data_IF_974875357890
#
_entry.id   IF_974875357890
#
_cell.length_a   1.000
_cell.length_b   1.000
_cell.length_c   1.000
_cell.angle_alpha   90.00
_cell.angle_beta   90.00
_cell.angle_gamma   90.00
#
_symmetry.space_group_name_H-M   'P 1'
#
loop_
_entity.id
_entity.type
_entity.pdbx_description
1 polymer ?
#
# COMPACT_ATOMS: atom_id res chain seq x y z
N UNK A 1 -7.97 -14.79 8.97
CA UNK A 1 -7.51 -13.23 9.00
C UNK A 1 -6.34 -13.02 8.43
N UNK A 2 -5.95 -12.18 7.45
CA UNK A 2 -4.40 -12.38 7.27
C UNK A 2 -4.37 -10.57 7.42
N UNK A 3 -3.47 -9.79 7.65
CA UNK A 3 -2.59 -8.42 6.91
C UNK A 3 -1.22 -9.06 6.39
N UNK A 4 -1.32 -7.55 5.68
CA UNK A 4 0.06 -7.82 4.67
C UNK A 4 0.31 -6.39 5.15
N UNK A 5 1.76 -6.84 6.17
CA UNK A 5 2.07 -5.96 6.60
C UNK A 5 3.24 -4.76 5.93
N UNK A 6 3.22 -3.84 6.07
CA UNK A 6 3.77 -2.93 5.89
C UNK A 6 3.10 -2.51 4.27
N UNK A 7 2.18 -2.56 3.54
CA UNK A 7 1.59 -3.16 2.64
C UNK A 7 1.95 -1.32 1.48
N UNK A 8 1.60 -0.22 1.95
CA UNK A 8 1.86 0.75 1.62
C UNK A 8 3.41 0.75 1.23
N UNK A 9 4.38 0.17 2.08
CA UNK A 9 5.86 0.67 1.76
C UNK A 9 6.11 -0.62 0.50
N UNK A 10 5.73 -1.44 0.52
CA UNK A 10 5.83 -2.32 -0.98
C UNK A 10 6.07 -2.11 -2.16
N UNK A 11 4.89 -0.87 -2.51
CA UNK A 11 4.68 -0.29 -3.66
C UNK A 11 5.22 1.27 -3.38
N UNK A 12 5.80 1.21 -4.85
CA UNK A 12 7.14 2.14 -5.02
C UNK A 12 6.33 3.31 -5.79
N UNK A 13 6.21 4.54 -5.56
CA UNK A 13 6.23 5.43 -6.52
C UNK A 13 6.82 6.00 -7.30
N UNK A 14 6.41 5.79 -8.62
CA UNK A 14 7.56 6.71 -9.73
C UNK A 14 8.05 8.33 -9.51
N UNK A 15 9.54 8.40 -10.06
CA UNK A 15 10.07 9.14 -10.40
C UNK A 15 9.66 10.74 -10.31
N UNK A 16 8.25 10.57 -11.17
CA UNK A 16 8.11 11.64 -11.75
C UNK A 16 6.39 11.83 -11.22
N UNK A 17 5.78 11.13 -9.97
CA UNK A 17 5.06 11.35 -8.73
C UNK A 17 5.21 11.22 -7.88
N UNK A 18 6.50 11.58 -6.85
CA UNK A 18 7.43 11.49 -5.56
C UNK A 18 7.42 13.14 -5.57
N UNK A 19 6.97 13.64 -6.47
CA UNK A 19 6.50 15.25 -5.96
C UNK A 19 5.52 16.13 -5.37
N UNK A 20 4.92 15.09 -5.58
CA UNK A 20 3.44 15.06 -5.03
C UNK A 20 2.82 14.43 -3.14
N UNK A 21 4.16 14.08 -2.87
CA UNK A 21 4.78 13.34 -1.72
C UNK A 21 5.77 13.67 -1.22
N UNK A 22 5.80 15.57 -1.31
CA UNK A 22 6.68 15.98 -1.00
C UNK A 22 6.37 16.50 0.96
N UNK A 23 7.60 16.65 1.70
CA UNK A 23 7.33 16.91 3.17
C UNK A 23 8.77 17.94 3.57
N UNK A 24 8.22 18.91 4.45
CA UNK A 24 9.39 19.43 4.99
C UNK A 24 9.57 19.20 6.29
N UNK A 25 10.82 19.05 6.69
CA UNK A 25 11.53 18.42 7.58
C UNK A 25 12.59 19.60 8.13
N UNK A 26 12.16 19.52 9.74
CA UNK A 26 13.07 20.77 10.73
C UNK A 26 13.98 20.17 11.23
N UNK A 27 15.32 20.28 11.31
CA UNK A 27 16.14 19.06 12.36
C UNK A 27 15.76 19.88 13.99
N UNK A 28 15.98 18.56 14.29
CA UNK A 28 15.62 19.31 16.17
C UNK A 28 14.72 19.74 16.19
N UNK A 29 13.35 19.51 15.09
CA UNK A 29 12.18 20.38 15.46
C UNK A 29 12.22 21.61 15.58
N UNK A 30 13.19 22.67 15.31
CA UNK A 30 13.48 24.14 15.18
C UNK A 30 13.05 25.03 13.77
N UNK A 31 11.73 24.95 13.80
CA UNK A 31 10.91 25.86 13.00
C UNK A 31 11.37 27.25 12.29
N UNK A 32 12.43 27.83 13.54
CA UNK A 32 13.65 29.36 12.50
C UNK A 32 13.96 28.88 12.14
N UNK A 33 14.88 27.89 12.09
CA UNK A 33 15.45 27.78 10.81
C UNK A 33 14.77 27.09 9.40
N UNK A 34 15.90 27.38 8.31
CA UNK A 34 15.18 26.65 7.11
C UNK A 34 14.88 24.97 7.00
N UNK A 35 13.88 24.71 6.24
CA UNK A 35 13.14 22.81 6.48
C UNK A 35 14.59 22.41 5.03
N UNK A 36 14.33 21.25 5.55
CA UNK A 36 14.85 20.23 4.38
C UNK A 36 13.62 19.97 3.68
N UNK A 37 13.91 19.65 2.49
CA UNK A 37 12.91 18.99 1.84
C UNK A 37 13.07 17.29 1.75
N UNK A 38 12.14 16.53 1.72
CA UNK A 38 12.13 15.08 1.55
C UNK A 38 11.20 14.84 0.38
N UNK A 39 11.20 13.70 -0.47
CA UNK A 39 10.66 13.22 -0.97
C UNK A 39 10.27 11.80 -0.56
N UNK A 40 9.24 11.50 -0.70
CA UNK A 40 8.45 9.65 -0.41
C UNK A 40 9.04 9.00 -1.25
N UNK A 41 9.18 7.72 -1.31
CA UNK A 41 9.76 7.01 -2.81
C UNK A 41 8.72 5.74 -2.63
N UNK A 42 7.99 5.50 -1.47
CA UNK A 42 6.70 4.76 -1.77
C UNK A 42 5.51 5.62 -1.17
N UNK A 43 4.49 4.32 -0.88
CA UNK A 43 2.88 5.14 -0.38
C UNK A 43 2.56 5.38 0.55
N UNK A 44 2.32 6.27 1.36
CA UNK A 44 2.46 6.59 2.62
C UNK A 44 1.06 6.51 3.33
N UNK A 45 1.13 6.10 4.89
CA UNK A 45 0.00 6.06 5.64
C UNK A 45 -0.76 7.68 5.95
N UNK A 46 -2.05 7.52 5.48
CA UNK A 46 -2.88 9.50 5.69
C UNK A 46 -2.46 9.75 4.42
N UNK A 47 -2.21 9.60 3.07
CA UNK A 47 -2.49 9.75 1.79
C UNK A 47 -3.71 8.67 1.45
N UNK A 48 -4.86 9.73 0.86
CA UNK A 48 -5.69 8.98 0.52
C UNK A 48 -6.15 8.40 -0.77
N UNK A 49 -5.17 8.76 -1.61
CA UNK A 49 -4.61 7.38 -2.94
C UNK A 49 -3.90 6.46 -2.40
N UNK A 50 -2.90 6.15 -1.65
CA UNK A 50 -2.01 5.13 -0.99
C UNK A 50 -3.26 3.77 -1.30
N UNK A 51 -4.24 3.60 -0.08
CA UNK A 51 -4.83 2.59 -0.34
C UNK A 51 -5.52 2.16 -1.84
N UNK A 52 -5.77 2.87 -2.81
CA UNK A 52 -6.31 2.41 -3.96
C UNK A 52 -5.40 2.27 -4.60
N UNK A 53 -3.47 2.80 -4.71
CA UNK A 53 -3.02 2.13 -5.40
C UNK A 53 -2.50 1.26 -5.24
N UNK A 54 -1.96 0.35 -4.08
CA UNK A 54 -2.08 -0.58 -3.35
C UNK A 54 -2.70 -1.41 -3.96
N UNK A 55 -3.90 -1.30 -3.34
CA UNK A 55 -4.86 -2.56 -3.72
C UNK A 55 -5.47 -2.85 -5.25
N UNK A 56 -4.84 -1.73 -6.18
CA UNK A 56 -4.84 -2.00 -7.51
C UNK A 56 -3.33 -2.87 -7.76
N UNK A 57 -2.49 -2.74 -7.31
CA UNK A 57 -0.97 -3.22 -7.24
C UNK A 57 -1.31 -4.68 -6.89
N UNK A 58 -1.78 -4.71 -6.14
CA UNK A 58 -2.39 -6.35 -5.44
C UNK A 58 -3.23 -7.00 -6.49
N UNK A 59 -4.27 -6.49 -6.92
CA UNK A 59 -5.15 -7.23 -7.90
C UNK A 59 -4.54 -7.62 -8.85
N UNK A 60 -3.59 -6.51 -10.12
CA UNK A 60 -3.03 -6.86 -11.10
C UNK A 60 -1.64 -8.04 -10.66
N UNK A 61 -0.61 -7.96 -9.82
CA UNK A 61 -0.10 -9.37 -9.55
C UNK A 61 -1.10 -10.46 -9.27
N UNK A 62 -2.07 -10.68 -8.68
CA UNK A 62 -3.10 -11.49 -8.49
C UNK A 62 -3.14 -11.97 -10.20
N UNK A 63 -3.20 -11.36 -10.77
CA UNK A 63 -4.09 -11.26 -11.79
C UNK A 63 -2.79 -12.01 -12.87
N UNK A 64 -2.10 -11.50 -12.64
CA UNK A 64 -0.54 -12.01 -13.54
C UNK A 64 -0.19 -13.44 -12.82
N UNK A 65 -0.29 -13.77 -11.74
CA UNK A 65 0.06 -14.99 -11.18
C UNK A 65 -0.84 -15.89 -11.13
N UNK A 66 -2.05 -15.78 -11.66
CA UNK A 66 -3.14 -16.64 -11.40
C UNK A 66 -2.82 -17.87 -12.14
N UNK A 67 -2.42 -18.37 -13.26
CA UNK A 67 -1.97 -19.47 -13.73
C UNK A 67 -1.12 -20.30 -12.53
N UNK A 68 -0.54 -19.70 -11.82
CA UNK A 68 0.79 -20.15 -10.78
C UNK A 68 -0.08 -20.05 -9.72
N UNK A 69 -0.68 -19.53 -9.32
CA UNK A 69 -1.42 -19.82 -8.05
C UNK A 69 -2.83 -19.16 -8.06
N UNK A 70 -3.66 -19.66 -8.00
CA UNK A 70 -5.10 -19.64 -8.66
C UNK A 70 -5.99 -19.26 -7.31
N UNK A 71 -5.73 -20.04 -6.10
CA UNK A 71 -6.31 -20.34 -4.88
C UNK A 71 -5.80 -18.83 -4.39
N UNK A 72 -4.79 -18.48 -4.39
CA UNK A 72 -3.98 -16.88 -3.72
C UNK A 72 -4.61 -15.93 -4.60
N UNK A 73 -4.64 -15.78 -5.89
CA UNK A 73 -5.55 -14.95 -7.17
C UNK A 73 -6.84 -14.59 -6.76
N UNK A 74 -7.65 -15.72 -6.49
CA UNK A 74 -9.14 -15.39 -6.17
C UNK A 74 -9.10 -14.89 -4.84
N UNK A 75 -8.28 -15.41 -3.64
CA UNK A 75 -8.69 -14.73 -2.15
C UNK A 75 -7.99 -13.33 -2.54
N UNK A 76 -6.81 -12.75 -2.88
CA UNK A 76 -6.50 -11.47 -3.19
C UNK A 76 -7.65 -10.25 -4.25
N UNK A 77 -8.47 -11.35 -4.86
CA UNK A 77 -9.46 -10.40 -5.58
C UNK A 77 -10.67 -10.65 -4.75
N UNK A 78 -11.03 -11.45 -4.47
CA UNK A 78 -12.62 -11.19 -3.73
C UNK A 78 -12.38 -10.70 -2.03
N UNK A 79 -11.58 -11.60 -1.40
CA UNK A 79 -11.75 -11.47 -0.20
C UNK A 79 -10.40 -10.33 0.82
N UNK A 80 -10.29 -9.86 -0.10
CA UNK A 80 -8.70 -8.37 0.49
C UNK A 80 -9.75 -7.15 0.83
N UNK A 81 -9.93 -6.24 1.21
CA UNK A 81 -10.23 -5.34 1.74
C UNK A 81 -8.80 -4.37 2.18
N UNK A 82 -7.95 -3.53 1.57
CA UNK A 82 -6.88 -2.48 1.26
C UNK A 82 -5.86 -3.67 1.98
N UNK A 83 -5.89 -3.82 2.90
CA UNK A 83 -4.83 -4.40 3.48
C UNK A 83 -5.26 -6.09 4.30
N UNK A 84 -6.36 -5.89 4.96
CA UNK A 84 -7.30 -7.00 5.50
C UNK A 84 -7.66 -8.03 4.50
N UNK A 85 -7.41 -9.34 4.62
CA UNK A 85 -7.49 -10.27 3.79
C UNK A 85 -8.47 -11.22 5.08
N UNK A 86 -9.79 -11.52 4.57
CA UNK A 86 -11.24 -12.00 5.38
C UNK A 86 -11.85 -12.75 4.63
N UNK A 87 -11.79 -14.49 5.17
CA UNK A 87 -13.03 -14.96 4.65
C UNK A 87 -14.26 -15.39 5.40
N UNK A 88 -15.13 -15.71 4.93
CA UNK A 88 -15.90 -16.41 5.76
C UNK A 88 -15.95 -17.98 5.22
N UNK A 89 -16.41 -18.64 6.25
CA UNK A 89 -16.59 -20.11 5.79
C UNK A 89 -17.90 -20.77 7.06
N UNK A 90 -17.81 -21.51 6.46
CA UNK A 90 -19.64 -22.34 7.32
C UNK A 90 -19.40 -23.08 8.30
N UNK A 91 -20.03 -22.54 9.39
CA UNK A 91 -19.74 -22.74 10.94
C UNK A 91 -19.82 -24.70 10.88
N UNK A 92 -18.77 -25.21 11.38
CA UNK A 92 -18.98 -26.71 11.37
C UNK A 92 -20.30 -26.60 12.66
N UNK A 93 -21.12 -27.20 12.18
CA UNK A 93 -22.66 -27.76 12.77
C UNK A 93 -21.99 -29.21 13.75
#
# INVERSE_FOLDING_TARGET
MCDVEKMFHRFHVSKDDRDYLRFLWWENGDTNSEPREYRMKVHLFGASSSPGCANYGMKHLASQCEKEYPSAASFIQKHFYVDDGLISVKSVG
#
